data_IF_911498528658
#
_entry.id   IF_911498528658
#
_cell.length_a   1.000
_cell.length_b   1.000
_cell.length_c   1.000
_cell.angle_alpha   90.00
_cell.angle_beta   90.00
_cell.angle_gamma   90.00
#
_symmetry.space_group_name_H-M   'P 1'
#
loop_
_entity.id
_entity.type
_entity.pdbx_description
1 polymer ?
#
# COMPACT_ATOMS: atom_id res chain seq x y z
N UNK A 1 -28.71 -19.27 35.17
CA UNK A 1 -28.80 -17.77 35.58
C UNK A 1 -27.49 -17.17 34.49
N UNK A 2 -28.21 -17.33 32.62
CA UNK A 2 -29.26 -16.08 32.50
C UNK A 2 -28.45 -15.17 32.28
N UNK A 3 -28.14 -14.67 31.15
CA UNK A 3 -28.28 -13.66 30.12
C UNK A 3 -27.50 -13.58 28.97
N UNK A 4 -28.21 -13.75 28.00
CA UNK A 4 -28.24 -13.74 26.18
C UNK A 4 -28.46 -12.22 26.02
N UNK A 5 -28.11 -11.10 25.26
CA UNK A 5 -28.66 -10.24 25.10
C UNK A 5 -28.66 -10.52 23.33
N UNK A 6 -30.24 -10.32 23.01
CA UNK A 6 -30.50 -10.58 21.45
C UNK A 6 -30.26 -8.97 21.09
N UNK A 7 -29.47 -9.07 19.96
CA UNK A 7 -29.66 -7.86 19.24
C UNK A 7 -30.01 -8.37 17.78
N UNK A 8 -30.96 -7.94 17.31
CA UNK A 8 -32.05 -8.35 16.21
C UNK A 8 -33.31 -7.01 15.96
N UNK A 9 -32.99 -5.93 15.23
CA UNK A 9 -33.95 -5.87 14.14
C UNK A 9 -34.85 -4.53 14.73
N UNK A 10 -34.36 -3.17 14.25
CA UNK A 10 -35.64 -2.36 13.78
C UNK A 10 -34.97 -1.47 12.88
N UNK A 11 -35.25 -1.17 11.33
CA UNK A 11 -35.30 0.13 11.01
C UNK A 11 -35.20 -0.24 9.56
N UNK A 12 -36.87 -0.41 8.92
CA UNK A 12 -37.39 -0.97 7.98
C UNK A 12 -38.37 0.74 6.85
N UNK A 13 -38.24 0.80 6.20
CA UNK A 13 -39.21 1.55 5.52
C UNK A 13 -38.65 3.16 5.13
N UNK A 14 -38.28 3.90 4.05
CA UNK A 14 -38.79 5.01 3.43
C UNK A 14 -38.12 4.37 1.78
N UNK A 15 -39.21 4.33 0.78
CA UNK A 15 -39.77 4.62 0.42
C UNK A 15 -39.46 6.36 -0.47
N UNK A 16 -39.31 5.88 -2.10
CA UNK A 16 -38.85 7.19 -2.92
C UNK A 16 -38.68 6.76 -3.71
N UNK A 17 -40.05 6.27 -4.75
CA UNK A 17 -40.25 6.48 -6.37
C UNK A 17 -39.80 7.44 -6.61
N UNK A 18 -38.55 7.76 -7.94
CA UNK A 18 -38.16 8.42 -8.37
C UNK A 18 -38.06 8.40 -9.89
N UNK A 19 -39.37 8.37 -10.64
CA UNK A 19 -39.44 8.14 -12.20
C UNK A 19 -38.76 9.10 -12.74
N UNK A 20 -37.27 8.99 -13.26
CA UNK A 20 -36.68 9.31 -14.08
C UNK A 20 -37.42 10.05 -15.34
N UNK A 21 -37.62 10.71 -16.41
CA UNK A 21 -37.85 10.82 -17.92
C UNK A 21 -36.97 10.71 -18.87
N UNK A 22 -36.58 9.72 -19.75
CA UNK A 22 -35.97 9.59 -20.50
C UNK A 22 -35.92 11.14 -21.95
N UNK A 23 -34.45 11.45 -21.62
CA UNK A 23 -34.09 12.64 -21.97
C UNK A 23 -33.72 12.58 -23.69
N UNK A 24 -33.98 12.25 -24.40
CA UNK A 24 -33.64 12.51 -26.14
C UNK A 24 -32.21 12.85 -26.66
N UNK A 25 -31.80 11.99 -27.47
CA UNK A 25 -30.95 12.00 -28.35
C UNK A 25 -30.30 13.66 -28.71
N UNK A 26 -29.62 14.84 -28.76
CA UNK A 26 -29.24 15.60 -28.98
C UNK A 26 -27.76 15.91 -29.83
N UNK A 27 -27.17 15.14 -31.14
CA UNK A 27 -26.25 15.57 -31.41
C UNK A 27 -25.52 16.83 -31.63
N UNK A 28 -24.35 16.63 -30.99
CA UNK A 28 -23.59 18.20 -31.07
C UNK A 28 -22.98 17.86 -32.75
N UNK A 29 -23.60 19.29 -33.62
CA UNK A 29 -22.71 19.16 -35.32
C UNK A 29 -21.28 20.02 -34.62
N UNK A 30 -20.25 19.45 -34.76
CA UNK A 30 -18.72 20.30 -34.80
C UNK A 30 -18.75 20.77 -35.67
N UNK A 31 -18.21 22.53 -35.18
CA UNK A 31 -17.88 23.16 -35.97
C UNK A 31 -15.95 22.85 -36.03
N UNK A 32 -15.60 22.93 -37.73
CA UNK A 32 -14.09 22.70 -38.17
C UNK A 32 -13.58 24.28 -37.21
N UNK A 33 -12.86 23.10 -35.59
CA UNK A 33 -11.94 24.15 -35.17
C UNK A 33 -10.19 24.53 -35.75
N UNK A 34 -9.96 25.58 -35.95
CA UNK A 34 -8.99 26.35 -36.27
C UNK A 34 -7.47 25.73 -36.26
N UNK A 35 -7.27 24.34 -36.53
CA UNK A 35 -5.94 23.87 -36.64
C UNK A 35 -5.33 24.27 -37.88
N UNK A 36 -5.38 25.15 -38.91
CA UNK A 36 -4.56 25.64 -39.96
C UNK A 36 -4.34 26.99 -39.79
N UNK A 37 -4.39 27.24 -38.56
CA UNK A 37 -3.91 29.26 -39.03
C UNK A 37 -2.48 29.05 -38.03
N UNK A 38 -2.37 28.42 -36.95
CA UNK A 38 -0.93 28.66 -36.48
C UNK A 38 0.97 28.20 -36.93
N UNK A 39 0.23 27.24 -38.26
CA UNK A 39 0.98 26.68 -39.27
C UNK A 39 1.91 27.68 -40.37
N UNK A 40 1.77 29.04 -40.09
CA UNK A 40 2.46 30.15 -41.10
C UNK A 40 2.76 31.13 -40.15
N UNK A 41 3.77 31.20 -38.85
CA UNK A 41 4.38 32.29 -38.76
C UNK A 41 5.43 31.80 -37.16
N UNK A 42 6.29 31.08 -37.66
CA UNK A 42 7.54 30.76 -37.65
C UNK A 42 8.80 30.67 -38.67
N UNK A 43 8.82 32.14 -38.67
CA UNK A 43 10.23 32.41 -39.93
C UNK A 43 11.64 31.84 -39.30
N UNK A 44 12.07 31.34 -40.24
CA UNK A 44 13.50 30.51 -40.29
C UNK A 44 14.48 32.00 -39.85
N UNK A 45 14.66 32.11 -38.44
CA UNK A 45 15.81 33.03 -37.95
C UNK A 45 16.82 31.99 -36.89
N UNK A 46 17.74 31.44 -37.78
CA UNK A 46 18.72 30.55 -37.11
C UNK A 46 19.91 31.46 -35.56
N UNK A 47 19.47 31.04 -35.05
CA UNK A 47 20.32 32.06 -33.82
C UNK A 47 21.89 31.36 -33.63
N UNK A 48 22.44 31.80 -34.03
CA UNK A 48 24.04 31.74 -33.72
C UNK A 48 24.70 32.40 -32.43
N UNK A 49 24.77 31.20 -31.57
CA UNK A 49 24.97 31.26 -29.81
C UNK A 49 25.52 29.33 -29.60
N UNK A 50 26.39 28.86 -29.23
CA UNK A 50 27.06 27.81 -28.61
C UNK A 50 26.11 27.69 -27.47
N UNK A 51 25.63 26.51 -27.36
CA UNK A 51 24.53 26.20 -26.29
C UNK A 51 25.14 24.85 -26.02
N UNK A 52 26.37 25.41 -25.11
CA UNK A 52 26.83 24.66 -24.03
C UNK A 52 26.26 24.66 -22.78
N UNK A 53 24.90 24.77 -22.94
CA UNK A 53 23.70 24.04 -21.41
C UNK A 53 23.52 22.87 -21.98
N UNK A 54 24.06 21.91 -20.67
CA UNK A 54 23.98 21.05 -20.04
C UNK A 54 22.35 20.89 -19.64
N UNK A 55 21.76 20.43 -21.13
CA UNK A 55 20.64 19.93 -20.44
C UNK A 55 20.04 19.03 -19.74
N UNK A 56 18.56 19.08 -19.09
CA UNK A 56 18.31 18.77 -18.44
C UNK A 56 18.50 16.88 -18.56
N UNK A 57 19.32 16.90 -17.43
CA UNK A 57 19.28 15.20 -17.46
C UNK A 57 18.18 14.77 -17.07
N UNK A 58 17.60 13.74 -17.94
CA UNK A 58 16.35 13.22 -17.75
C UNK A 58 16.79 12.42 -16.31
N UNK A 59 16.44 11.99 -15.43
CA UNK A 59 16.38 11.10 -14.28
C UNK A 59 16.38 10.10 -15.33
N UNK A 60 17.55 9.25 -14.93
CA UNK A 60 17.29 7.65 -15.66
C UNK A 60 16.29 6.73 -14.96
N UNK A 61 15.29 6.28 -15.69
CA UNK A 61 14.37 5.40 -15.03
C UNK A 61 15.15 4.46 -13.90
N UNK A 62 14.60 4.58 -12.98
CA UNK A 62 15.34 3.42 -11.76
C UNK A 62 15.63 1.64 -12.54
N UNK A 63 16.68 1.09 -12.48
CA UNK A 63 16.55 0.24 -13.67
C UNK A 63 16.03 -0.92 -12.34
N UNK A 64 15.16 -1.74 -12.83
CA UNK A 64 14.13 -2.28 -11.52
C UNK A 64 14.95 -3.90 -10.76
N UNK A 65 16.69 -3.73 -10.64
CA UNK A 65 17.02 -4.81 -9.86
C UNK A 65 17.34 -4.23 -8.06
N UNK A 66 17.57 -2.87 -7.71
CA UNK A 66 17.84 -2.59 -6.68
C UNK A 66 16.83 -2.03 -5.35
N UNK A 67 15.70 -2.20 -5.94
CA UNK A 67 14.66 -2.32 -5.03
C UNK A 67 13.91 -3.12 -4.35
N UNK A 68 14.81 -4.70 -3.89
CA UNK A 68 14.60 -5.84 -4.12
C UNK A 68 13.84 -4.97 -2.53
N UNK A 69 12.64 -5.68 -2.13
CA UNK A 69 12.03 -5.15 -0.87
C UNK A 69 13.07 -6.50 0.28
N UNK A 70 13.01 -6.24 1.11
CA UNK A 70 13.68 -7.32 2.55
C UNK A 70 12.40 -8.42 2.65
N UNK A 71 12.09 -9.88 2.66
CA UNK A 71 11.17 -10.41 2.62
C UNK A 71 10.22 -9.98 4.00
N UNK A 72 11.06 -9.84 5.59
CA UNK A 72 10.58 -9.30 6.40
C UNK A 72 9.50 -7.87 6.09
N UNK A 73 10.14 -6.99 5.48
CA UNK A 73 9.54 -5.68 5.53
C UNK A 73 8.08 -5.86 4.81
N UNK A 74 8.08 -7.23 3.47
CA UNK A 74 6.94 -7.47 2.75
C UNK A 74 6.16 -8.01 3.65
N UNK A 75 6.06 -9.04 4.47
CA UNK A 75 6.10 -9.57 5.29
C UNK A 75 4.79 -8.56 6.32
N UNK A 76 5.92 -7.45 7.19
CA UNK A 76 5.18 -6.12 7.40
C UNK A 76 4.24 -5.53 7.14
N UNK A 77 4.31 -5.58 6.03
CA UNK A 77 3.25 -4.85 4.95
C UNK A 77 2.03 -5.27 5.05
N UNK A 78 2.16 -6.47 4.18
CA UNK A 78 0.95 -7.58 4.00
C UNK A 78 0.35 -7.75 5.40
N UNK A 79 1.30 -7.84 6.74
CA UNK A 79 0.10 -7.64 8.05
C UNK A 79 -0.45 -6.87 8.25
N UNK A 80 0.03 -5.46 8.13
CA UNK A 80 -0.56 -4.03 8.25
C UNK A 80 -2.04 -4.18 7.56
N UNK A 81 -1.54 -4.46 6.28
CA UNK A 81 -2.63 -4.20 5.52
C UNK A 81 -3.87 -4.88 5.62
N UNK A 82 -3.35 -5.88 6.25
CA UNK A 82 -4.64 -7.22 6.16
C UNK A 82 -5.16 -6.80 7.74
N UNK A 83 -4.72 -6.27 8.93
CA UNK A 83 -5.28 -5.58 10.25
C UNK A 83 -6.03 -4.64 9.50
N UNK A 84 -5.55 -3.61 8.38
CA UNK A 84 -6.01 -2.37 8.43
C UNK A 84 -7.81 -2.60 7.50
N UNK A 85 -7.88 -3.63 6.77
CA UNK A 85 -8.86 -4.17 5.68
C UNK A 85 -9.95 -5.07 7.00
N UNK A 86 -9.51 -5.97 8.22
CA UNK A 86 -10.16 -6.92 8.83
C UNK A 86 -10.90 -5.72 10.04
N UNK A 87 -10.32 -4.92 10.39
CA UNK A 87 -10.34 -3.42 11.40
C UNK A 87 -11.77 -2.61 10.62
N UNK A 88 -11.74 -2.56 8.92
CA UNK A 88 -12.62 -1.79 8.13
C UNK A 88 -13.41 -2.93 7.99
N UNK A 89 -13.60 -3.90 8.44
CA UNK A 89 -14.89 -4.82 7.66
C UNK A 89 -14.56 -4.73 6.56
N UNK A 90 -13.85 -4.61 5.30
CA UNK A 90 -13.73 -4.80 4.09
C UNK A 90 -13.18 -6.04 4.09
N UNK A 91 -12.26 -6.92 4.51
CA UNK A 91 -12.06 -8.20 4.72
C UNK A 91 -12.47 -8.88 5.85
N UNK A 92 -13.56 -9.86 5.68
CA UNK A 92 -13.97 -10.36 6.60
C UNK A 92 -13.84 -12.29 6.42
N UNK A 93 -12.37 -12.62 7.33
CA UNK A 93 -11.85 -13.81 6.42
C UNK A 93 -12.94 -14.77 7.37
N UNK A 94 -12.58 -16.14 6.75
CA UNK A 94 -14.28 -17.09 6.46
C UNK A 94 -13.66 -18.04 8.34
N UNK A 95 -14.54 -18.11 8.80
CA UNK A 95 -14.15 -19.30 9.68
C UNK A 95 -12.83 -20.08 9.90
N UNK A 96 -12.46 -20.63 8.42
CA UNK A 96 -11.84 -21.84 8.77
C UNK A 96 -10.46 -20.81 8.29
N UNK A 97 -10.64 -19.58 7.48
CA UNK A 97 -9.08 -19.01 7.16
C UNK A 97 -8.59 -18.06 8.64
N UNK A 98 -9.92 -17.67 9.37
CA UNK A 98 -9.16 -16.67 10.64
C UNK A 98 -8.88 -18.03 11.39
N UNK A 99 -9.03 -19.13 11.33
CA UNK A 99 -8.64 -20.58 12.43
C UNK A 99 -7.21 -20.56 11.67
N UNK A 100 -7.02 -20.87 10.38
CA UNK A 100 -5.66 -21.06 9.86
C UNK A 100 -4.72 -19.69 10.44
N UNK A 101 -5.17 -18.68 10.17
CA UNK A 101 -4.18 -17.24 10.26
C UNK A 101 -3.61 -17.15 11.83
N UNK A 102 -4.97 -17.58 12.91
CA UNK A 102 -4.72 -17.66 14.61
C UNK A 102 -3.67 -18.86 14.78
N UNK A 103 -3.85 -19.89 13.95
CA UNK A 103 -2.22 -21.08 14.12
C UNK A 103 -1.65 -20.26 13.63
N UNK A 104 -0.96 -19.76 13.02
CA UNK A 104 0.32 -19.05 12.00
C UNK A 104 0.92 -17.99 12.87
N UNK A 105 -0.17 -17.09 13.21
CA UNK A 105 0.73 -16.20 13.22
C UNK A 105 1.36 -16.14 15.11
N UNK A 106 0.59 -16.90 15.55
CA UNK A 106 1.32 -16.28 16.72
C UNK A 106 2.74 -16.51 17.01
N UNK A 107 3.45 -17.59 16.35
CA UNK A 107 4.33 -18.27 15.96
C UNK A 107 5.47 -17.01 16.23
N UNK A 108 5.27 -15.71 14.96
CA UNK A 108 6.11 -14.57 14.70
C UNK A 108 5.77 -13.90 16.19
N UNK A 109 5.40 -13.85 16.88
CA UNK A 109 6.10 -13.16 18.57
C UNK A 109 6.85 -13.81 19.60
N UNK A 110 6.66 -15.24 19.45
CA UNK A 110 7.60 -16.25 20.30
C UNK A 110 8.87 -16.26 19.72
N UNK A 111 9.32 -16.21 18.23
CA UNK A 111 10.30 -16.88 17.48
C UNK A 111 11.93 -15.86 17.59
N UNK A 112 12.81 -16.10 18.13
CA UNK A 112 14.21 -15.39 18.41
C UNK A 112 14.42 -14.73 17.22
N UNK A 113 14.01 -15.68 16.17
CA UNK A 113 15.04 -13.94 14.81
C UNK A 113 13.49 -14.99 13.29
N UNK A 114 13.61 -13.91 12.40
CA UNK A 114 13.24 -13.95 11.52
C UNK A 114 13.31 -13.88 9.81
N UNK A 115 14.06 -15.09 9.84
CA UNK A 115 15.24 -14.83 8.34
C UNK A 115 14.40 -14.43 6.99
N UNK A 116 14.66 -14.33 6.09
CA UNK A 116 14.26 -14.37 4.84
C UNK A 116 13.17 -15.64 4.39
N UNK A 117 13.93 -16.13 4.07
CA UNK A 117 13.16 -17.80 3.89
C UNK A 117 11.80 -17.39 4.78
N UNK A 118 11.58 -18.01 5.78
CA UNK A 118 10.71 -17.89 6.77
C UNK A 118 9.54 -17.10 6.77
N UNK A 119 10.31 -15.12 6.30
CA UNK A 119 9.71 -14.58 6.35
C UNK A 119 8.68 -14.44 4.63
N UNK A 120 9.20 -15.14 4.48
CA UNK A 120 8.40 -15.41 2.46
C UNK A 120 7.36 -16.64 2.72
N UNK A 121 7.51 -17.57 3.34
CA UNK A 121 6.78 -18.84 3.63
C UNK A 121 5.49 -18.32 4.43
N UNK A 122 5.78 -17.36 5.54
CA UNK A 122 4.51 -17.08 6.19
C UNK A 122 3.78 -16.21 5.55
N UNK A 123 5.01 -14.77 4.36
CA UNK A 123 3.42 -14.87 3.90
C UNK A 123 2.98 -14.77 2.99
N UNK A 124 3.63 -15.88 1.99
CA UNK A 124 2.65 -16.83 1.15
C UNK A 124 1.93 -17.73 2.01
N UNK A 125 2.07 -18.23 2.98
CA UNK A 125 0.57 -18.73 3.81
C UNK A 125 -0.27 -18.36 3.74
N UNK A 126 0.02 -16.82 4.73
CA UNK A 126 -0.90 -15.84 4.84
C UNK A 126 -1.97 -15.77 3.71
N UNK A 127 -1.23 -15.21 2.72
CA UNK A 127 -2.06 -15.05 1.23
C UNK A 127 -2.90 -16.24 0.68
N UNK A 128 -2.43 -17.29 0.83
CA UNK A 128 -3.45 -18.81 0.48
C UNK A 128 -4.21 -18.72 1.42
N UNK A 129 -3.89 -18.47 2.93
CA UNK A 129 -5.34 -18.77 3.67
C UNK A 129 -6.37 -17.39 3.03
N UNK A 130 -6.34 -16.57 2.40
CA UNK A 130 -7.35 -15.27 1.72
C UNK A 130 -8.04 -15.94 0.44
N UNK A 131 -9.27 -15.47 0.54
CA UNK A 131 -9.73 -15.70 -0.96
C UNK A 131 -9.09 -14.64 -2.09
N UNK A 132 -9.32 -15.01 -3.46
CA UNK A 132 -8.88 -13.95 -4.43
C UNK A 132 -8.82 -12.67 -4.49
N UNK A 133 -10.19 -12.47 -3.94
CA UNK A 133 -10.63 -11.20 -4.01
C UNK A 133 -9.58 -10.42 -2.69
N UNK A 134 -10.23 -11.05 -1.90
CA UNK A 134 -8.99 -10.18 -0.22
C UNK A 134 -7.48 -10.34 -1.11
N UNK A 135 -6.71 -10.96 -1.78
CA UNK A 135 -5.82 -11.30 -2.06
C UNK A 135 -5.48 -9.61 -3.34
N UNK A 136 -6.41 -9.54 -4.17
CA UNK A 136 -6.32 -8.36 -4.76
C UNK A 136 -7.14 -7.07 -4.08
N UNK A 137 -7.38 -7.20 -3.71
CA UNK A 137 -8.00 -5.66 -2.79
C UNK A 137 -6.61 -5.42 -1.61
N UNK A 138 -5.59 -6.37 -1.21
CA UNK A 138 -4.33 -6.21 -0.33
C UNK A 138 -3.43 -5.51 -1.59
N UNK A 139 -2.81 -6.62 -2.53
CA UNK A 139 -2.24 -5.38 -3.83
C UNK A 139 -2.75 -4.58 -4.08
N UNK A 140 -4.00 -3.78 -4.57
CA UNK A 140 -4.29 -2.72 -4.53
C UNK A 140 -3.81 -1.47 -3.84
N UNK A 141 -4.15 -1.92 -1.85
CA UNK A 141 -3.60 -1.16 -1.15
C UNK A 141 -2.39 -1.16 -1.20
N UNK A 142 -1.80 -1.77 -1.48
CA UNK A 142 -0.21 -1.89 -1.41
C UNK A 142 0.41 -1.18 -2.36
N UNK A 143 -0.38 -1.05 -3.39
CA UNK A 143 -0.06 0.28 -4.87
C UNK A 143 -0.08 1.48 -4.35
N UNK A 144 -1.64 1.82 -3.49
CA UNK A 144 -2.13 3.03 -2.91
C UNK A 144 -0.58 3.83 -2.06
N UNK A 145 -0.52 2.32 -1.34
CA UNK A 145 0.60 2.95 -0.22
C UNK A 145 2.05 3.18 -0.77
N UNK A 146 2.39 2.25 -1.38
CA UNK A 146 3.55 3.00 -2.55
C UNK A 146 3.85 4.18 -3.29
N UNK A 147 2.57 4.69 -3.44
CA UNK A 147 2.15 5.81 -4.64
C UNK A 147 2.23 6.93 -3.53
N UNK A 148 1.66 6.61 -2.17
CA UNK A 148 1.63 7.70 -1.01
C UNK A 148 3.12 7.77 -0.48
N UNK A 149 3.50 6.61 -0.13
CA UNK A 149 4.82 6.76 0.00
C UNK A 149 5.75 7.99 -1.24
N UNK A 150 6.20 7.50 -2.16
CA UNK A 150 6.34 7.96 -3.05
C UNK A 150 6.08 9.43 -3.08
N UNK A 151 5.21 10.19 -3.14
CA UNK A 151 4.07 11.44 -2.91
C UNK A 151 4.97 12.05 -1.44
N UNK A 152 5.23 11.18 -0.47
CA UNK A 152 5.75 12.14 0.89
C UNK A 152 7.37 11.97 0.84
N UNK A 153 8.01 10.95 -0.12
CA UNK A 153 9.18 11.61 -0.65
C UNK A 153 9.30 12.40 -1.53
N UNK A 154 8.68 13.14 -2.17
CA UNK A 154 8.87 13.91 -3.47
C UNK A 154 8.74 14.98 -2.75
N UNK A 155 7.68 15.50 -1.40
CA UNK A 155 7.82 16.32 -0.17
C UNK A 155 9.09 16.65 0.10
N UNK A 156 9.51 15.54 0.81
CA UNK A 156 10.55 15.73 1.76
C UNK A 156 11.53 16.26 1.40
N UNK A 157 12.05 17.79 2.21
CA UNK A 157 13.51 18.00 1.86
C UNK A 157 14.52 17.25 3.02
N UNK A 158 14.61 16.30 2.15
CA UNK A 158 15.72 15.56 2.78
C UNK A 158 17.43 16.12 2.66
N UNK A 159 17.81 17.17 3.98
CA UNK A 159 19.12 17.70 4.17
C UNK A 159 19.61 16.33 4.99
N UNK A 160 20.39 15.08 4.35
CA UNK A 160 21.59 14.61 4.61
C UNK A 160 23.04 14.69 5.58
N UNK A 161 22.91 14.98 6.87
CA UNK A 161 24.23 15.67 7.77
C UNK A 161 25.39 15.01 7.61
N UNK A 162 25.06 13.59 7.41
CA UNK A 162 25.97 12.50 7.25
C UNK A 162 26.12 11.59 5.50
N UNK A 163 25.72 11.89 4.52
CA UNK A 163 25.73 11.86 3.08
C UNK A 163 25.03 11.63 2.59
N UNK A 164 25.15 10.76 1.34
CA UNK A 164 24.06 10.37 0.01
C UNK A 164 22.84 9.68 0.95
N UNK A 165 21.58 10.44 0.81
CA UNK A 165 20.51 9.29 1.38
C UNK A 165 20.01 8.35 0.70
N UNK A 166 20.13 7.44 1.34
CA UNK A 166 18.92 5.90 0.85
C UNK A 166 17.53 6.41 0.02
N UNK A 167 17.23 6.83 -0.88
CA UNK A 167 15.58 7.25 -1.71
C UNK A 167 15.11 5.88 -1.32
N UNK A 168 15.41 5.05 -1.54
CA UNK A 168 15.00 3.69 -1.20
C UNK A 168 14.73 3.03 0.23
N UNK A 169 15.28 3.22 0.83
CA UNK A 169 15.27 3.22 2.84
C UNK A 169 14.16 4.28 3.28
N UNK A 170 14.53 5.19 2.81
CA UNK A 170 13.36 6.55 2.83
C UNK A 170 11.79 5.78 2.43
N UNK A 171 12.25 5.57 1.05
CA UNK A 171 10.41 5.30 0.58
C UNK A 171 10.11 4.45 1.64
N UNK A 172 10.77 3.30 1.74
CA UNK A 172 10.26 2.11 2.41
C UNK A 172 9.88 2.03 3.94
N UNK A 173 10.62 2.98 4.66
CA UNK A 173 10.41 3.71 5.65
C UNK A 173 9.14 4.25 6.09
N UNK A 174 8.23 4.97 4.97
CA UNK A 174 7.10 5.68 4.70
C UNK A 174 5.68 4.51 4.35
N UNK A 175 6.14 3.65 3.76
CA UNK A 175 5.37 2.04 4.24
C UNK A 175 5.23 1.02 5.67
N UNK A 176 6.10 1.12 6.24
CA UNK A 176 6.20 0.47 7.64
C UNK A 176 5.75 1.14 8.80
N UNK A 177 5.20 0.30 10.02
CA UNK A 177 5.35 0.61 11.13
C UNK A 177 6.84 1.12 11.97
N UNK A 178 7.37 2.17 12.08
CA UNK A 178 8.82 1.79 12.65
C UNK A 178 9.38 2.68 11.89
N UNK A 179 9.05 3.06 10.61
CA UNK A 179 9.95 4.34 9.68
C UNK A 179 11.07 3.50 8.92
N UNK A 180 11.95 4.51 8.51
CA UNK A 180 13.23 4.32 8.30
C UNK A 180 14.08 3.78 9.37
N UNK A 181 14.43 3.85 10.27
CA UNK A 181 14.98 2.56 11.65
C UNK A 181 14.93 1.82 11.31
N UNK A 182 13.69 1.00 11.36
CA UNK A 182 13.47 -0.76 11.23
C UNK A 182 13.95 -1.10 9.80
N UNK A 183 14.10 -0.03 8.66
CA UNK A 183 14.20 -0.25 7.46
C UNK A 183 15.70 -0.39 7.68
N UNK A 184 16.25 0.53 8.39
CA UNK A 184 17.84 0.39 8.50
C UNK A 184 18.63 -0.47 9.32
N UNK A 185 17.71 -1.07 10.30
CA UNK A 185 17.89 -2.14 11.41
C UNK A 185 18.02 -3.64 10.53
N UNK A 186 17.01 -3.91 9.79
CA UNK A 186 16.25 -4.71 9.13
C UNK A 186 17.69 -5.15 8.12
N UNK A 187 18.17 -4.15 7.51
CA UNK A 187 19.53 -3.81 6.53
C UNK A 187 20.65 -4.69 6.99
N UNK A 188 20.50 -4.32 8.29
CA UNK A 188 22.19 -4.52 9.18
C UNK A 188 21.70 -5.69 9.74
N UNK A 189 20.45 -5.70 9.94
CA UNK A 189 20.04 -7.56 10.64
C UNK A 189 19.56 -7.89 9.81
N UNK A 190 19.54 -8.64 8.59
CA UNK A 190 18.06 -9.47 7.88
C UNK A 190 17.60 -10.90 8.71
N UNK A 191 17.87 -11.31 9.95
CA UNK A 191 17.36 -12.15 10.70
C UNK A 191 16.45 -11.26 11.98
N UNK A 192 16.63 -10.08 12.01
CA UNK A 192 15.68 -9.68 13.01
C UNK A 192 14.11 -9.84 13.02
N UNK A 193 13.64 -10.54 14.29
CA UNK A 193 12.92 -10.13 14.26
C UNK A 193 11.60 -9.21 14.74
N UNK A 194 11.02 -7.92 13.90
CA UNK A 194 10.63 -6.81 14.37
C UNK A 194 9.12 -7.71 15.51
N UNK A 195 8.85 -8.31 15.33
CA UNK A 195 7.41 -8.70 16.47
C UNK A 195 7.82 -8.74 17.50
N UNK A 196 9.14 -9.62 18.03
CA UNK A 196 9.60 -9.86 19.51
C UNK A 196 9.41 -8.97 20.34
N UNK A 197 9.83 -7.51 19.85
CA UNK A 197 10.07 -6.56 20.77
C UNK A 197 9.10 -5.68 21.26
N UNK A 198 8.36 -5.34 22.41
CA UNK A 198 7.13 -4.81 22.51
C UNK A 198 7.56 -3.33 21.97
N UNK A 199 6.74 -2.68 20.87
CA UNK A 199 6.84 -1.96 19.72
C UNK A 199 4.89 -2.23 18.88
N UNK A 200 5.19 -0.71 18.17
CA UNK A 200 4.28 -1.19 17.27
C UNK A 200 3.74 -2.43 16.23
N UNK A 201 4.83 -2.81 15.97
CA UNK A 201 5.09 -4.15 15.16
C UNK A 201 4.18 -5.24 15.82
N UNK A 202 5.01 -5.31 16.90
CA UNK A 202 4.31 -6.47 18.12
C UNK A 202 2.69 -5.67 18.74
N UNK A 203 2.37 -4.69 18.81
CA UNK A 203 0.84 -4.54 18.82
C UNK A 203 0.01 -4.57 17.35
N UNK A 204 0.85 -4.43 16.69
CA UNK A 204 -0.70 -4.88 15.43
C UNK A 204 -0.09 -6.35 15.36
N UNK A 205 0.44 -7.00 15.29
CA UNK A 205 0.06 -8.18 15.15
C UNK A 205 -0.93 -8.75 16.50
N UNK A 206 -0.96 -8.11 17.58
CA UNK A 206 -1.72 -8.59 18.72
C UNK A 206 -3.24 -8.12 18.89
N UNK A 207 -3.53 -6.80 17.56
CA UNK A 207 -4.60 -6.37 17.59
C UNK A 207 -5.01 -7.45 16.37
N UNK A 208 -4.28 -7.43 15.60
CA UNK A 208 -5.03 -8.72 14.77
C UNK A 208 -5.46 -9.77 14.99
N UNK A 209 -4.71 -10.68 15.83
CA UNK A 209 -5.15 -11.47 16.20
C UNK A 209 -6.25 -11.24 16.93
N UNK A 210 -6.62 -10.44 18.18
CA UNK A 210 -7.77 -9.82 18.56
C UNK A 210 -9.00 -9.57 17.67
N UNK A 211 -8.82 -9.29 16.38
CA UNK A 211 -9.94 -9.03 15.68
C UNK A 211 -10.28 -10.35 15.30
N UNK A 212 -9.31 -11.54 14.50
CA UNK A 212 -9.56 -12.54 14.12
C UNK A 212 -10.25 -12.97 15.20
N UNK A 213 -10.13 -13.20 16.79
CA UNK A 213 -11.30 -14.02 17.95
C UNK A 213 -12.27 -13.28 17.41
N UNK A 214 -12.33 -12.28 16.91
CA UNK A 214 -13.92 -11.71 17.40
C UNK A 214 -15.01 -12.10 16.29
N UNK A 215 -14.86 -12.46 15.34
CA UNK A 215 -15.50 -12.92 13.76
C UNK A 215 -15.44 -14.33 14.05
N UNK A 216 -16.33 -14.69 15.18
CA UNK A 216 -16.61 -16.39 15.36
C UNK A 216 -18.52 -16.09 14.88
#
# INVERSE_FOLDING_TARGET
MTRRIRFAQLMLLLLGCGVFPEVSAMTPTTPPSQADRIQRQQGQGTPWWPSDTPGPRTPAAPTGQEARSLPTLDLLITLRLLRDQVKQGHIQPTPAASAALRELLPGLLREPALGNRKATDTRLAVLETLSTADVALLERQRLALEQRASLLLTRARIAAPDGPVNITEVRLGFMVPGGTALVKELRQQPTLNPYRQAGANAALLRELLALLNLNR
#
